data_IF_087820402853
#
_entry.id   IF_087820402853
#
_cell.length_a   1.000
_cell.length_b   1.000
_cell.length_c   1.000
_cell.angle_alpha   90.00
_cell.angle_beta   90.00
_cell.angle_gamma   90.00
#
_symmetry.space_group_name_H-M   'P 1'
#
loop_
_entity.id
_entity.type
_entity.pdbx_description
1 polymer ?
#
# COMPACT_ATOMS: atom_id res chain seq x y z
N UNK A 1 -36.15 49.44 -19.87
CA UNK A 1 -36.33 48.21 -19.78
C UNK A 1 -34.92 47.65 -20.17
N UNK A 2 -34.33 47.68 -19.65
CA UNK A 2 -32.58 46.99 -19.81
C UNK A 2 -32.25 46.37 -18.49
N UNK A 3 -31.83 45.23 -18.84
CA UNK A 3 -31.42 44.49 -17.57
C UNK A 3 -29.84 44.45 -17.95
N UNK A 4 -28.90 44.44 -17.16
CA UNK A 4 -27.71 44.23 -17.75
C UNK A 4 -27.50 42.66 -17.20
N UNK A 5 -26.49 42.19 -17.86
CA UNK A 5 -26.22 40.91 -17.32
C UNK A 5 -25.25 40.26 -16.64
N UNK A 6 -26.23 39.38 -15.71
CA UNK A 6 -25.73 39.14 -14.38
C UNK A 6 -24.78 37.93 -15.02
N UNK A 7 -24.21 38.07 -15.89
CA UNK A 7 -22.62 36.72 -15.87
C UNK A 7 -22.25 35.94 -15.31
N UNK A 8 -23.30 35.19 -14.84
CA UNK A 8 -22.59 33.37 -13.72
C UNK A 8 -21.17 33.06 -13.96
N UNK A 9 -20.63 33.97 -13.20
CA UNK A 9 -18.85 33.69 -13.19
C UNK A 9 -18.85 32.62 -12.65
N UNK A 10 -19.05 31.13 -13.99
CA UNK A 10 -19.11 29.80 -13.42
C UNK A 10 -17.41 29.60 -12.38
N UNK A 11 -17.67 28.82 -11.76
CA UNK A 11 -16.14 28.74 -10.61
C UNK A 11 -14.97 27.89 -12.14
N UNK A 12 -14.43 28.51 -12.38
CA UNK A 12 -13.07 28.08 -12.71
C UNK A 12 -12.48 26.57 -12.64
N UNK A 13 -12.91 25.91 -13.26
CA UNK A 13 -12.68 24.46 -13.23
C UNK A 13 -11.19 24.09 -13.41
N UNK A 14 -10.14 24.22 -12.32
CA UNK A 14 -8.98 24.35 -12.27
C UNK A 14 -8.41 22.56 -12.68
N UNK A 15 -7.89 23.05 -13.73
CA UNK A 15 -7.65 21.43 -14.46
C UNK A 15 -6.62 21.01 -13.71
N UNK A 16 -6.49 19.47 -13.35
CA UNK A 16 -5.59 18.55 -12.42
C UNK A 16 -4.27 19.19 -13.14
N UNK A 17 -3.36 20.04 -12.59
CA UNK A 17 -2.26 20.10 -13.27
C UNK A 17 -1.50 18.49 -13.66
N UNK A 18 -0.59 18.35 -14.58
CA UNK A 18 -0.08 17.00 -15.08
C UNK A 18 0.36 16.35 -13.77
N UNK A 19 0.94 17.58 -13.06
CA UNK A 19 1.51 16.62 -11.73
C UNK A 19 0.94 15.92 -10.57
N UNK A 20 -0.55 16.10 -10.75
CA UNK A 20 -1.37 15.68 -9.46
C UNK A 20 -2.14 14.24 -10.43
N UNK A 21 -1.81 14.39 -11.84
CA UNK A 21 -2.23 12.86 -12.69
C UNK A 21 -1.52 12.36 -12.64
N UNK A 22 -0.14 12.56 -12.68
CA UNK A 22 1.52 11.39 -13.15
C UNK A 22 1.32 11.62 -10.97
N UNK A 23 1.24 11.66 -9.97
CA UNK A 23 1.34 11.33 -8.55
C UNK A 23 -0.09 10.37 -8.46
N UNK A 24 -1.16 10.16 -9.33
CA UNK A 24 -2.40 9.30 -8.65
C UNK A 24 -1.59 8.12 -9.90
N UNK A 25 -1.04 7.44 -10.90
CA UNK A 25 -0.42 6.87 -11.68
C UNK A 25 0.86 6.42 -10.96
N UNK A 26 1.13 7.03 -10.49
CA UNK A 26 2.56 6.25 -9.30
C UNK A 26 1.79 5.65 -7.91
N UNK A 27 1.01 5.87 -7.69
CA UNK A 27 0.00 5.61 -6.55
C UNK A 27 -0.80 4.30 -7.06
N UNK A 28 -1.03 4.18 -8.13
CA UNK A 28 -1.82 3.58 -8.48
C UNK A 28 -0.72 1.73 -8.80
N UNK A 29 0.30 2.56 -9.89
CA UNK A 29 1.05 1.24 -9.48
C UNK A 29 2.33 1.07 -8.50
N UNK A 30 2.35 1.57 -7.52
CA UNK A 30 2.57 1.24 -6.79
C UNK A 30 1.52 0.23 -5.71
N UNK A 31 0.29 0.64 -5.85
CA UNK A 31 -0.88 -0.42 -5.36
C UNK A 31 -0.42 -1.77 -6.27
N UNK A 32 -0.74 -1.63 -7.33
CA UNK A 32 -0.53 -3.35 -8.11
C UNK A 32 0.64 -3.55 -7.83
N UNK A 33 2.22 -3.41 -7.41
CA UNK A 33 3.27 -3.80 -7.00
C UNK A 33 3.42 -4.23 -5.49
N UNK A 34 2.78 -3.64 -4.70
CA UNK A 34 2.54 -4.13 -3.61
C UNK A 34 1.69 -5.09 -3.33
N UNK A 35 0.88 -5.11 -4.39
CA UNK A 35 -0.49 -6.87 -4.25
C UNK A 35 0.21 -7.72 -4.90
N UNK A 36 0.71 -7.73 -6.13
CA UNK A 36 1.57 -8.31 -6.80
C UNK A 36 2.90 -8.90 -6.16
N UNK A 37 3.49 -8.61 -4.93
CA UNK A 37 4.71 -8.85 -4.40
C UNK A 37 3.91 -9.70 -3.29
N UNK A 38 2.29 -9.00 -2.70
CA UNK A 38 1.98 -9.83 -1.50
C UNK A 38 1.68 -11.49 -2.47
N UNK A 39 0.82 -11.14 -3.43
CA UNK A 39 0.60 -12.36 -4.40
C UNK A 39 1.72 -13.54 -4.61
N UNK A 40 3.12 -13.00 -5.04
CA UNK A 40 3.77 -13.83 -5.34
C UNK A 40 4.65 -14.42 -4.04
N UNK A 41 4.64 -13.76 -3.15
CA UNK A 41 5.16 -14.05 -1.46
C UNK A 41 4.22 -15.21 -1.10
N UNK A 42 2.92 -14.92 -1.05
CA UNK A 42 2.01 -16.40 -1.13
C UNK A 42 1.92 -17.23 -2.09
N UNK A 43 2.79 -17.33 -3.12
CA UNK A 43 2.75 -18.19 -4.15
C UNK A 43 4.10 -18.69 -3.83
N UNK A 44 5.42 -18.07 -3.40
CA UNK A 44 5.88 -18.74 -3.05
C UNK A 44 6.64 -19.17 -1.69
N UNK A 45 5.77 -18.74 -0.76
CA UNK A 45 5.62 -19.47 0.30
C UNK A 45 5.05 -20.96 0.07
N UNK A 46 3.64 -21.30 -0.64
CA UNK A 46 3.13 -22.36 -0.76
C UNK A 46 4.23 -23.49 -1.69
N UNK A 47 4.68 -22.54 -2.58
CA UNK A 47 5.66 -23.69 -3.12
C UNK A 47 6.74 -23.85 -2.52
N UNK A 48 7.64 -22.88 -1.46
CA UNK A 48 8.59 -23.20 -0.54
C UNK A 48 8.10 -24.32 0.57
N UNK A 49 7.01 -24.67 0.89
CA UNK A 49 6.28 -25.38 2.17
C UNK A 49 6.01 -26.97 1.05
N UNK A 50 5.70 -26.66 0.02
CA UNK A 50 5.29 -28.10 -0.91
C UNK A 50 6.70 -28.70 -1.46
N UNK A 51 7.90 -28.13 -1.98
CA UNK A 51 9.09 -28.20 -2.53
C UNK A 51 9.99 -28.19 -2.01
N UNK A 52 10.53 -27.79 -0.81
CA UNK A 52 11.49 -27.94 -0.25
C UNK A 52 11.51 -29.17 0.77
N UNK A 53 10.20 -29.44 1.91
CA UNK A 53 10.32 -30.86 1.86
C UNK A 53 10.09 -32.01 0.87
N UNK A 54 10.15 -31.79 -0.47
CA UNK A 54 10.06 -32.78 -1.57
C UNK A 54 11.68 -33.15 -2.32
N UNK A 55 12.17 -33.76 -1.51
CA UNK A 55 13.31 -34.17 -2.03
C UNK A 55 13.99 -34.61 -3.92
N UNK A 56 12.77 -34.32 -4.27
CA UNK A 56 12.71 -34.60 -5.73
C UNK A 56 12.87 -33.93 -7.06
N UNK A 57 12.24 -32.52 -6.80
CA UNK A 57 12.00 -31.63 -7.80
C UNK A 57 13.68 -31.25 -8.01
N UNK A 58 14.95 -31.46 -9.42
CA UNK A 58 15.40 -30.29 -9.60
C UNK A 58 14.75 -29.13 -11.06
N UNK A 59 15.19 -28.21 -10.55
CA UNK A 59 14.83 -27.42 -11.15
C UNK A 59 16.25 -27.06 -12.44
N UNK A 60 15.48 -27.18 -13.35
CA UNK A 60 16.89 -26.76 -14.07
C UNK A 60 18.07 -27.98 -14.31
N UNK A 61 18.19 -29.15 -13.66
CA UNK A 61 19.75 -29.81 -13.34
C UNK A 61 19.99 -29.43 -11.85
N UNK A 62 19.37 -28.17 -11.41
CA UNK A 62 20.09 -27.83 -9.80
C UNK A 62 18.95 -27.76 -9.13
N UNK A 63 19.79 -28.02 -7.80
CA UNK A 63 18.58 -28.53 -6.42
C UNK A 63 19.41 -27.69 -5.15
N UNK A 64 18.57 -27.18 -4.48
CA UNK A 64 18.47 -26.40 -3.73
C UNK A 64 17.99 -27.01 -2.59
N UNK A 65 19.10 -26.59 -1.02
CA UNK A 65 18.85 -27.31 0.06
C UNK A 65 19.41 -26.55 0.96
N UNK A 66 18.86 -26.77 2.30
CA UNK A 66 19.05 -25.88 3.58
C UNK A 66 20.17 -26.69 4.27
N UNK A 67 21.11 -26.21 4.92
CA UNK A 67 21.99 -27.10 5.12
C UNK A 67 21.68 -26.92 6.63
N UNK A 68 21.23 -28.52 7.00
CA UNK A 68 20.82 -28.65 8.71
C UNK A 68 21.90 -28.82 9.37
N UNK A 69 22.85 -29.53 9.32
CA UNK A 69 23.93 -29.64 10.07
C UNK A 69 25.03 -28.56 9.72
N UNK A 70 25.81 -28.28 10.77
CA UNK A 70 27.43 -27.79 10.68
C UNK A 70 28.59 -28.31 10.39
N UNK A 71 28.18 -29.44 9.79
CA UNK A 71 29.53 -30.55 9.49
C UNK A 71 30.44 -29.98 8.59
N UNK A 72 30.01 -29.09 7.18
CA UNK A 72 30.94 -28.21 6.74
C UNK A 72 31.33 -27.04 6.95
N UNK A 73 30.94 -26.24 8.44
CA UNK A 73 30.96 -25.15 8.41
C UNK A 73 32.52 -24.54 8.52
N UNK A 74 33.75 -25.62 8.48
CA UNK A 74 35.14 -25.42 8.21
C UNK A 74 35.46 -24.79 6.72
N UNK A 75 34.57 -25.46 5.86
CA UNK A 75 35.41 -25.12 4.71
C UNK A 75 34.34 -23.93 3.61
N UNK A 76 32.77 -24.43 3.51
CA UNK A 76 32.25 -23.86 2.27
C UNK A 76 30.73 -23.25 2.61
N UNK A 77 30.29 -23.77 3.80
CA UNK A 77 28.62 -23.21 4.25
C UNK A 77 28.65 -23.35 5.75
N UNK A 78 27.71 -22.58 6.08
CA UNK A 78 27.15 -22.68 7.72
C UNK A 78 26.23 -23.34 7.49
N UNK A 79 25.13 -24.22 9.20
CA UNK A 79 24.10 -24.42 9.79
C UNK A 79 23.24 -23.46 9.13
N UNK A 80 22.39 -23.25 8.27
CA UNK A 80 21.02 -22.78 7.94
C UNK A 80 21.32 -21.78 6.56
N UNK A 81 22.75 -22.21 5.47
CA UNK A 81 22.28 -21.70 4.63
C UNK A 81 21.99 -22.74 3.76
N UNK A 82 21.48 -21.60 2.37
CA UNK A 82 20.83 -22.40 1.25
C UNK A 82 21.95 -23.10 0.24
N UNK A 83 22.41 -23.81 -0.21
CA UNK A 83 23.23 -24.78 -0.62
C UNK A 83 22.05 -25.30 -2.02
N UNK A 84 23.37 -24.59 -3.13
CA UNK A 84 23.26 -25.09 -4.53
C UNK A 84 23.45 -26.13 -4.78
N UNK A 85 23.46 -27.40 -5.19
CA UNK A 85 23.73 -28.45 -5.71
C UNK A 85 23.59 -29.06 -7.26
N UNK A 86 24.12 -29.05 -8.09
CA UNK A 86 24.45 -29.35 -9.19
C UNK A 86 24.24 -31.18 -9.71
N UNK A 87 23.26 -31.48 -10.89
CA UNK A 87 23.53 -33.34 -10.99
C UNK A 87 24.80 -32.71 -11.45
N UNK A 88 25.65 -33.76 -11.69
CA UNK A 88 26.21 -33.99 -12.57
C UNK A 88 26.57 -35.41 -12.66
N UNK A 89 27.66 -36.18 -13.41
CA UNK A 89 28.11 -37.79 -13.65
C UNK A 89 28.72 -38.15 -12.68
N UNK A 90 28.61 -38.68 -11.59
CA UNK A 90 29.46 -39.58 -11.11
C UNK A 90 31.08 -40.12 -11.33
N UNK A 91 31.18 -40.21 -12.24
CA UNK A 91 32.17 -40.24 -13.08
C UNK A 91 33.69 -39.24 -13.17
N UNK A 92 32.36 -38.17 -13.27
CA UNK A 92 33.38 -36.78 -13.87
C UNK A 92 34.22 -35.91 -12.11
N UNK A 93 33.57 -36.99 -11.14
CA UNK A 93 33.71 -36.75 -9.48
C UNK A 93 35.06 -36.77 -9.08
N UNK A 94 35.82 -35.98 -8.39
CA UNK A 94 37.32 -35.91 -7.87
C UNK A 94 37.26 -35.93 -6.47
N UNK A 95 38.73 -36.18 -5.90
CA UNK A 95 39.31 -36.25 -4.65
C UNK A 95 39.36 -34.34 -4.35
N UNK A 96 38.57 -34.12 -3.00
CA UNK A 96 38.35 -32.62 -2.85
C UNK A 96 37.15 -32.22 -3.24
N UNK A 97 36.41 -32.72 -4.25
CA UNK A 97 35.09 -32.33 -4.65
C UNK A 97 34.10 -32.57 -3.48
N UNK A 98 32.93 -31.31 -3.13
CA UNK A 98 31.66 -31.46 -2.28
C UNK A 98 30.87 -32.26 -2.87
N UNK A 99 30.24 -33.18 -2.47
CA UNK A 99 28.87 -33.56 -2.75
C UNK A 99 27.33 -33.89 -1.73
N UNK A 100 26.61 -34.09 -2.29
CA UNK A 100 25.50 -33.88 -1.53
C UNK A 100 25.07 -35.49 -2.00
N UNK A 101 24.65 -36.65 -1.12
CA UNK A 101 24.23 -37.72 -1.39
C UNK A 101 23.25 -37.96 -0.46
N UNK A 102 22.50 -39.55 -0.58
CA UNK A 102 21.61 -39.74 0.61
C UNK A 102 22.41 -40.58 1.06
N UNK A 103 22.15 -40.98 2.73
CA UNK A 103 22.96 -41.42 3.35
C UNK A 103 22.37 -42.74 3.44
N UNK A 104 23.35 -44.19 3.50
CA UNK A 104 23.32 -45.35 3.49
C UNK A 104 23.43 -46.10 5.16
N UNK A 105 23.74 -44.97 5.92
CA UNK A 105 24.24 -45.42 7.33
C UNK A 105 22.89 -45.52 8.32
N UNK A 106 22.77 -46.93 8.96
CA UNK A 106 21.57 -46.94 10.06
C UNK A 106 21.29 -45.95 10.49
N UNK A 107 21.63 -45.17 11.45
CA UNK A 107 21.66 -43.57 12.05
C UNK A 107 20.96 -42.91 11.60
N UNK A 108 21.23 -42.15 9.66
CA UNK A 108 20.58 -41.83 9.16
C UNK A 108 20.27 -41.71 7.66
N UNK A 109 19.94 -43.21 7.76
CA UNK A 109 19.40 -43.81 6.34
C UNK A 109 18.20 -43.22 5.99
N UNK A 110 19.13 -42.71 4.46
CA UNK A 110 17.84 -41.41 3.44
C UNK A 110 17.82 -40.05 3.96
N UNK A 111 18.92 -39.54 4.88
CA UNK A 111 18.76 -38.25 5.33
C UNK A 111 20.00 -37.41 4.02
N UNK A 112 19.58 -36.39 3.49
CA UNK A 112 20.94 -35.73 2.79
C UNK A 112 21.87 -35.38 3.47
N UNK A 113 22.61 -36.08 2.98
CA UNK A 113 24.37 -35.31 3.66
C UNK A 113 25.47 -34.86 2.41
N UNK A 114 26.00 -33.56 2.94
CA UNK A 114 26.90 -33.46 2.36
C UNK A 114 28.08 -33.62 3.06
N UNK A 115 29.22 -34.06 1.96
CA UNK A 115 30.50 -34.08 2.69
C UNK A 115 31.50 -34.18 1.22
N UNK A 116 32.79 -33.88 2.08
CA UNK A 116 34.19 -34.06 0.67
C UNK A 116 34.56 -35.21 0.69
N UNK A 117 34.90 -35.41 -0.69
CA UNK A 117 35.22 -36.66 -0.95
C UNK A 117 36.91 -36.69 -0.78
N UNK A 118 37.25 -37.48 0.06
CA UNK A 118 38.55 -37.72 0.57
C UNK A 118 39.34 -38.59 -0.69
N UNK A 119 38.74 -40.06 -1.38
CA UNK A 119 39.27 -40.58 -2.12
C UNK A 119 38.43 -41.90 -2.81
N UNK A 120 38.12 -41.87 -3.85
CA UNK A 120 38.00 -43.12 -4.79
C UNK A 120 37.83 -44.50 -3.84
N UNK A 121 36.85 -45.40 -4.31
CA UNK A 121 37.25 -46.61 -3.94
C UNK A 121 36.17 -47.35 -4.65
N UNK A 122 36.28 -48.96 -3.88
CA UNK A 122 35.26 -49.52 -4.57
C UNK A 122 34.68 -50.74 -3.44
N UNK A 123 33.60 -50.62 -3.18
CA UNK A 123 32.91 -51.43 -2.67
C UNK A 123 33.09 -52.86 -2.55
N UNK A 124 33.04 -53.56 -1.81
CA UNK A 124 33.05 -55.20 -1.35
C UNK A 124 32.98 -55.50 -2.70
N UNK A 125 31.34 -55.16 -3.48
CA UNK A 125 30.86 -55.96 -4.27
C UNK A 125 31.15 -55.28 -5.46
N UNK A 126 32.14 -54.34 -5.83
CA UNK A 126 32.99 -54.34 -6.79
C UNK A 126 32.25 -52.87 -7.68
N UNK A 127 31.26 -52.27 -6.59
CA UNK A 127 31.01 -51.35 -7.49
C UNK A 127 31.72 -49.91 -7.42
N UNK A 128 31.65 -48.75 -7.83
CA UNK A 128 32.68 -47.85 -7.68
C UNK A 128 31.67 -46.49 -6.54
N UNK A 129 32.54 -45.89 -6.03
CA UNK A 129 31.80 -45.53 -4.67
C UNK A 129 33.21 -44.31 -4.03
N UNK A 130 32.85 -43.37 -3.20
CA UNK A 130 33.98 -42.45 -2.47
C UNK A 130 33.86 -42.58 -1.29
N UNK A 131 34.88 -42.79 -0.26
CA UNK A 131 34.86 -41.92 1.17
C UNK A 131 34.79 -40.82 1.18
N UNK A 132 33.82 -40.10 2.31
CA UNK A 132 33.45 -39.21 2.23
C UNK A 132 34.10 -38.61 3.50
N UNK A 133 34.32 -37.47 3.97
CA UNK A 133 34.20 -36.57 5.27
C UNK A 133 33.69 -35.84 5.62
N UNK A 134 33.08 -34.90 6.89
CA UNK A 134 32.70 -33.41 7.44
C UNK A 134 34.23 -33.12 7.29
N UNK A 135 34.27 -31.78 6.76
CA UNK A 135 35.88 -31.00 7.04
C UNK A 135 35.42 -30.68 8.35
N UNK A 136 34.22 -30.45 9.08
CA UNK A 136 34.48 -29.49 10.58
C UNK A 136 35.30 -30.91 11.81
N UNK A 137 34.79 -32.32 11.28
CA UNK A 137 35.15 -33.31 11.98
C UNK A 137 36.84 -33.98 11.65
N UNK A 138 37.02 -33.42 10.87
CA UNK A 138 38.18 -33.98 9.57
C UNK A 138 37.90 -35.60 9.47
N UNK A 139 36.88 -36.47 9.95
CA UNK A 139 37.32 -37.87 10.26
C UNK A 139 36.24 -38.37 9.40
N UNK A 140 36.87 -39.94 8.46
CA UNK A 140 36.37 -40.40 7.41
C UNK A 140 35.19 -41.10 8.04
N UNK A 141 34.04 -40.92 6.83
CA UNK A 141 32.96 -41.73 7.13
C UNK A 141 33.21 -43.12 7.25
N UNK A 142 32.33 -43.92 7.36
CA UNK A 142 32.57 -45.48 8.05
C UNK A 142 31.87 -45.95 6.08
N UNK A 143 30.12 -45.13 5.98
CA UNK A 143 30.18 -45.95 5.05
C UNK A 143 30.31 -45.48 3.46
N UNK A 144 30.79 -46.16 2.40
CA UNK A 144 31.00 -46.15 1.08
C UNK A 144 30.17 -45.66 0.39
N UNK A 145 30.30 -44.30 -0.07
CA UNK A 145 29.31 -43.70 -1.03
C UNK A 145 28.77 -44.03 -2.43
N UNK A 146 28.39 -44.91 -3.14
CA UNK A 146 28.14 -45.52 -4.40
C UNK A 146 27.17 -44.44 -5.39
N UNK A 147 27.52 -44.60 -6.50
CA UNK A 147 27.49 -43.49 -7.37
C UNK A 147 25.88 -43.42 -7.52
N UNK A 148 25.09 -44.16 -6.94
CA UNK A 148 23.20 -44.37 -7.65
C UNK A 148 22.95 -43.46 -6.43
N UNK A 149 23.37 -43.50 -5.16
CA UNK A 149 23.00 -42.40 -4.22
C UNK A 149 23.59 -40.67 -4.37
N UNK A 150 24.19 -40.61 -5.03
CA UNK A 150 24.86 -39.13 -4.95
C UNK A 150 23.92 -38.02 -6.21
N UNK A 151 23.71 -37.46 -5.58
CA UNK A 151 22.44 -36.48 -5.93
C UNK A 151 23.13 -35.57 -6.81
N UNK A 152 24.65 -34.93 -6.30
CA UNK A 152 24.89 -33.81 -7.44
C UNK A 152 26.20 -33.37 -6.12
N UNK A 153 27.18 -32.50 -7.38
CA UNK A 153 27.87 -31.40 -6.92
C UNK A 153 28.21 -30.23 -6.56
N UNK A 154 28.23 -29.55 -4.98
CA UNK A 154 28.17 -28.60 -4.86
C UNK A 154 28.68 -27.25 -5.87
N UNK A 155 27.90 -26.54 -6.25
CA UNK A 155 28.08 -25.20 -6.38
C UNK A 155 27.90 -24.10 -6.09
N UNK A 156 27.28 -23.67 -5.33
CA UNK A 156 27.32 -22.33 -4.81
C UNK A 156 26.67 -22.05 -3.40
N UNK A 157 26.76 -21.61 -2.33
CA UNK A 157 25.75 -21.03 -1.55
C UNK A 157 25.04 -19.89 -1.19
N UNK A 158 24.30 -19.26 -0.35
CA UNK A 158 23.22 -18.48 -0.43
C UNK A 158 23.27 -18.11 1.06
N UNK A 159 24.32 -17.22 1.64
CA UNK A 159 24.31 -17.03 3.28
C UNK A 159 23.23 -16.27 3.95
N UNK A 160 22.57 -17.25 4.70
CA UNK A 160 21.48 -16.52 5.69
C UNK A 160 20.25 -16.69 4.93
N UNK A 161 20.36 -17.42 3.63
CA UNK A 161 18.95 -17.52 3.20
C UNK A 161 17.67 -18.92 3.39
N UNK A 162 18.91 -20.02 4.40
CA UNK A 162 18.40 -21.29 4.78
C UNK A 162 17.40 -20.38 6.10
N UNK A 163 17.86 -19.96 6.62
CA UNK A 163 17.94 -19.04 8.28
C UNK A 163 16.35 -18.33 7.95
N UNK A 164 16.49 -17.39 6.97
CA UNK A 164 15.64 -16.63 6.60
C UNK A 164 14.00 -17.77 6.19
N UNK A 165 14.41 -18.90 4.95
CA UNK A 165 13.19 -19.28 5.56
C UNK A 165 12.83 -20.54 6.29
N UNK A 166 13.76 -20.96 7.12
CA UNK A 166 13.53 -21.50 8.17
C UNK A 166 12.61 -20.15 9.78
N UNK A 167 12.73 -19.30 9.29
CA UNK A 167 11.70 -18.17 9.95
C UNK A 167 10.82 -18.12 9.41
N UNK A 168 10.66 -18.00 7.68
CA UNK A 168 8.90 -18.16 7.49
C UNK A 168 8.49 -19.38 7.45
N UNK A 169 8.82 -20.59 7.60
CA UNK A 169 8.02 -21.79 8.30
C UNK A 169 8.01 -21.63 9.57
N UNK A 170 8.15 -20.79 10.63
CA UNK A 170 7.88 -20.80 11.91
C UNK A 170 6.31 -20.05 11.76
N UNK A 171 5.46 -20.44 13.12
CA UNK A 171 4.14 -19.49 12.90
C UNK A 171 4.65 -18.07 12.86
N UNK A 172 5.45 -17.39 14.13
CA UNK A 172 5.55 -15.59 14.35
C UNK A 172 5.71 -15.85 12.78
N UNK A 173 6.98 -15.98 12.57
CA UNK A 173 7.62 -15.61 10.92
C UNK A 173 6.65 -15.39 9.50
N UNK A 174 5.60 -16.49 9.73
CA UNK A 174 4.75 -16.61 8.78
C UNK A 174 3.75 -15.40 9.02
N UNK A 175 3.32 -15.37 10.43
CA UNK A 175 2.20 -14.01 10.47
C UNK A 175 2.62 -12.40 10.56
N UNK A 176 3.83 -12.60 10.70
CA UNK A 176 4.75 -11.30 10.47
C UNK A 176 4.78 -10.88 8.64
N UNK A 177 5.36 -11.96 7.81
CA UNK A 177 5.39 -12.00 6.57
C UNK A 177 3.89 -11.46 5.58
N UNK A 178 2.82 -11.97 5.84
CA UNK A 178 1.52 -11.81 6.05
C UNK A 178 1.18 -10.39 6.29
N UNK A 179 1.36 -10.05 7.78
CA UNK A 179 0.61 -8.74 8.31
C UNK A 179 1.33 -7.58 8.52
N UNK A 180 2.41 -7.79 7.64
CA UNK A 180 3.66 -6.53 7.23
C UNK A 180 3.08 -6.00 5.73
N UNK A 181 2.95 -6.31 5.04
CA UNK A 181 2.55 -6.07 3.74
C UNK A 181 0.99 -5.87 3.35
N UNK A 182 0.41 -6.32 4.91
CA UNK A 182 -1.18 -6.13 4.80
C UNK A 182 -1.35 -4.70 5.37
N UNK A 183 -0.55 -4.94 6.72
CA UNK A 183 -0.21 -3.30 7.27
C UNK A 183 0.19 -2.08 6.84
N UNK A 184 1.29 -2.17 5.66
CA UNK A 184 1.46 -1.31 4.57
C UNK A 184 0.82 -0.97 3.64
N UNK A 185 -0.06 -1.87 3.06
CA UNK A 185 -1.51 -1.45 2.39
C UNK A 185 -2.31 -0.60 3.33
N UNK A 186 -2.95 -1.34 4.24
CA UNK A 186 -3.90 -0.20 5.29
C UNK A 186 -3.39 1.22 5.38
N UNK A 187 -2.19 1.13 6.03
CA UNK A 187 -1.64 2.67 6.01
C UNK A 187 -1.71 3.49 5.00
N UNK A 188 -1.17 2.60 3.40
CA UNK A 188 -1.21 3.51 2.41
C UNK A 188 -2.60 4.05 1.79
N UNK A 189 -3.46 2.89 2.37
CA UNK A 189 -4.66 3.50 1.70
C UNK A 189 -5.87 4.16 2.46
N UNK A 190 -5.29 4.09 3.61
CA UNK A 190 -5.35 4.99 4.73
C UNK A 190 -4.75 6.27 4.23
N UNK A 191 -4.15 6.77 4.11
CA UNK A 191 -3.15 7.87 3.74
C UNK A 191 -3.85 8.51 2.76
N UNK A 192 -4.64 7.48 1.80
CA UNK A 192 -4.95 7.75 0.44
C UNK A 192 -6.47 8.49 1.32
N UNK A 193 -7.07 7.82 1.53
CA UNK A 193 -8.25 8.07 2.49
C UNK A 193 -8.15 9.04 2.75
N UNK A 194 -7.09 9.41 3.66
CA UNK A 194 -7.00 10.76 4.32
C UNK A 194 -6.91 11.87 3.14
N UNK A 195 -5.85 11.98 2.54
CA UNK A 195 -5.04 13.13 1.62
C UNK A 195 -6.63 13.36 0.61
N UNK A 196 -7.42 11.77 0.33
CA UNK A 196 -9.07 12.64 -0.54
C UNK A 196 -10.00 13.33 0.37
N UNK A 197 -10.02 13.22 1.38
CA UNK A 197 -11.03 13.83 2.13
C UNK A 197 -10.35 15.04 2.85
N UNK A 198 -9.41 15.15 2.94
CA UNK A 198 -8.40 16.79 3.12
C UNK A 198 -8.62 17.44 1.63
N UNK A 199 -8.32 16.87 0.85
CA UNK A 199 -8.71 17.81 -0.51
C UNK A 199 -10.33 18.10 -0.60
N UNK A 200 -11.85 16.92 -0.30
CA UNK A 200 -12.64 17.22 -0.22
C UNK A 200 -13.17 18.71 0.22
N UNK A 201 -12.65 18.11 2.29
CA UNK A 201 -12.37 19.64 2.92
C UNK A 201 -12.11 20.76 2.65
N UNK A 202 -11.12 21.18 1.54
CA UNK A 202 -10.74 21.83 1.02
C UNK A 202 -11.53 22.59 -0.04
N UNK A 203 -11.74 22.34 -0.84
CA UNK A 203 -12.66 22.38 -1.99
C UNK A 203 -14.30 22.54 -1.35
N UNK A 204 -14.53 21.75 -0.37
CA UNK A 204 -16.04 22.64 0.11
C UNK A 204 -15.56 23.99 0.65
N UNK A 205 -14.45 23.97 1.72
CA UNK A 205 -14.45 25.32 2.35
C UNK A 205 -14.07 26.55 1.75
N UNK A 206 -13.07 26.31 0.26
CA UNK A 206 -13.31 27.82 -0.58
C UNK A 206 -14.61 27.57 -1.15
N UNK A 207 -15.40 27.04 -1.96
CA UNK A 207 -16.94 27.23 -2.33
C UNK A 207 -17.78 27.97 -1.38
N UNK A 208 -17.81 27.35 0.14
CA UNK A 208 -18.30 28.07 0.98
C UNK A 208 -18.29 29.37 1.37
N UNK A 209 -16.54 29.77 1.15
CA UNK A 209 -15.99 31.09 0.97
C UNK A 209 -16.47 32.25 0.09
N UNK A 210 -16.04 31.77 -1.26
CA UNK A 210 -16.79 32.46 -2.71
C UNK A 210 -17.98 32.61 -1.97
N UNK A 211 -19.04 32.04 -1.49
CA UNK A 211 -20.47 32.12 -1.51
C UNK A 211 -20.76 33.24 -0.63
N UNK A 212 -19.73 33.29 1.03
CA UNK A 212 -20.35 34.64 1.84
C UNK A 212 -19.30 36.09 1.08
N UNK A 213 -18.56 35.69 0.40
CA UNK A 213 -17.66 37.10 -0.46
C UNK A 213 -18.76 37.15 -1.23
N UNK A 214 -19.51 36.63 -2.18
CA UNK A 214 -20.12 36.80 -3.31
C UNK A 214 -21.76 37.46 -2.44
N UNK A 215 -22.19 37.03 -1.17
CA UNK A 215 -23.09 37.64 -0.78
C UNK A 215 -23.29 39.11 0.46
N UNK A 216 -21.47 39.21 0.87
CA UNK A 216 -21.19 40.33 1.08
C UNK A 216 -21.24 41.44 0.50
N UNK A 217 -20.72 41.08 -0.97
CA UNK A 217 -20.54 41.93 -2.46
C UNK A 217 -22.33 43.02 -2.34
N UNK A 218 -23.35 41.57 -2.40
CA UNK A 218 -24.13 42.03 -2.68
C UNK A 218 -24.77 42.86 -1.99
N UNK A 219 -24.80 42.53 -0.40
CA UNK A 219 -25.35 42.98 0.87
C UNK A 219 -24.74 44.70 0.85
N UNK A 220 -23.33 44.90 0.28
CA UNK A 220 -23.04 45.96 -0.08
C UNK A 220 -23.79 47.30 -0.75
N UNK A 221 -24.05 46.14 -2.36
CA UNK A 221 -24.76 47.55 -2.95
C UNK A 221 -25.79 47.42 -2.76
N UNK A 222 -26.74 46.52 -2.22
CA UNK A 222 -28.10 46.58 -1.79
C UNK A 222 -28.30 48.05 -0.98
N UNK A 223 -27.33 47.61 0.00
CA UNK A 223 -27.08 49.23 1.01
C UNK A 223 -27.01 50.22 0.43
N UNK A 224 -26.29 50.44 -0.72
CA UNK A 224 -26.33 51.52 -1.42
C UNK A 224 -26.96 52.07 -2.60
N UNK A 225 -28.24 51.38 -3.11
CA UNK A 225 -29.09 51.62 -3.34
C UNK A 225 -30.02 51.59 -2.62
N UNK A 226 -30.44 50.91 -1.39
CA UNK A 226 -31.20 51.22 -0.63
C UNK A 226 -31.28 52.92 0.12
N UNK A 227 -29.63 53.57 0.09
CA UNK A 227 -29.47 54.93 0.24
C UNK A 227 -29.89 56.05 -0.54
N UNK A 228 -29.53 55.26 -1.85
CA UNK A 228 -29.69 56.34 -3.03
C UNK A 228 -31.28 56.64 -3.24
N UNK A 229 -32.15 55.53 -2.86
CA UNK A 229 -33.46 55.56 -3.21
C UNK A 229 -34.04 56.84 -1.98
N UNK A 230 -33.58 55.84 -1.09
CA UNK A 230 -33.70 57.62 0.17
C UNK A 230 -33.49 58.85 -0.05
N UNK A 231 -32.71 58.75 -0.47
CA UNK A 231 -32.21 60.35 -0.79
C UNK A 231 -32.86 60.92 -2.33
N UNK A 232 -33.74 59.72 -2.91
CA UNK A 232 -34.29 60.29 -3.98
C UNK A 232 -35.75 60.94 -3.65
N UNK A 233 -35.76 59.45 -2.30
CA UNK A 233 -37.60 60.19 -1.88
C UNK A 233 -37.50 61.21 -1.15
N UNK A 234 -36.35 61.68 -0.49
CA UNK A 234 -36.12 63.16 0.10
C UNK A 234 -36.15 64.29 -0.88
N UNK A 235 -35.23 63.98 -1.62
CA UNK A 235 -35.33 65.02 -3.02
C UNK A 235 -37.01 65.28 -3.73
N UNK A 236 -37.78 64.17 -3.67
CA UNK A 236 -39.13 64.21 -4.46
C UNK A 236 -39.58 65.05 -2.98
N UNK A 237 -39.64 64.82 -1.92
CA UNK A 237 -40.74 65.27 -0.89
C UNK A 237 -40.15 66.61 -0.46
N UNK A 238 -38.89 67.14 -0.96
CA UNK A 238 -38.39 68.63 -0.98
C UNK A 238 -38.89 69.78 -2.51
N UNK A 239 -39.42 68.65 -3.39
CA UNK A 239 -39.46 68.92 -4.77
C UNK A 239 -41.10 69.72 -4.30
N UNK A 240 -41.69 68.09 -3.77
CA UNK A 240 -43.14 68.94 -3.62
C UNK A 240 -43.61 70.04 -2.35
N UNK A 241 -42.73 69.77 -1.29
CA UNK A 241 -42.79 70.88 -0.10
C UNK A 241 -42.56 72.33 -1.02
N UNK A 242 -41.65 72.52 -1.91
CA UNK A 242 -41.48 73.45 -2.64
C UNK A 242 -42.21 74.10 -3.48
N UNK A 243 -42.96 73.89 -4.07
CA UNK A 243 -44.01 74.12 -5.13
C UNK A 243 -45.20 74.59 -4.55
N UNK A 244 -45.77 74.69 -3.08
CA UNK A 244 -47.13 74.75 -2.18
C UNK A 244 -46.30 76.24 -1.49
N UNK A 245 -47.04 77.05 -2.08
CA UNK A 245 -47.10 78.52 -1.35
C UNK A 245 -48.64 79.08 -1.62
N UNK A 246 -48.78 80.22 -0.73
CA UNK A 246 -50.45 80.08 -0.26
C UNK A 246 -51.69 80.66 -1.09
N UNK A 247 -52.73 80.23 -1.02
CA UNK A 247 -53.71 81.53 -0.77
C UNK A 247 -55.08 81.02 0.13
N UNK A 248 -55.01 82.31 0.87
CA UNK A 248 -55.98 82.64 1.67
C UNK A 248 -57.48 82.44 0.95
N UNK A 249 -58.02 82.19 1.16
CA UNK A 249 -58.90 82.83 2.15
C UNK A 249 -60.38 82.32 3.18
N UNK A 250 -61.65 82.01 3.66
CA UNK A 250 -62.74 82.39 4.09
C UNK A 250 -63.15 80.76 4.76
N UNK A 251 -63.10 81.37 6.16
CA UNK A 251 -64.52 80.88 7.16
C UNK A 251 -65.46 79.85 6.37
N UNK A 252 -65.76 79.39 7.76
CA UNK A 252 -66.17 79.15 8.49
C UNK A 252 -66.87 77.90 9.15
N UNK A 253 -67.26 78.36 10.92
CA UNK A 253 -68.06 77.69 11.98
C UNK A 253 -68.61 76.12 11.69
N UNK A 254 -68.88 75.04 12.61
CA UNK A 254 -68.69 75.26 13.88
C UNK A 254 -68.92 73.87 14.65
N UNK A 255 -68.53 73.29 15.62
CA UNK A 255 -69.78 72.90 17.10
C UNK A 255 -69.33 71.46 16.53
N UNK A 256 -69.37 70.52 17.68
CA UNK A 256 -69.81 69.44 18.43
C UNK A 256 -70.36 68.17 18.04
N UNK A 257 -69.53 67.11 18.51
CA UNK A 257 -69.45 66.47 19.66
C UNK A 257 -70.31 65.10 18.82
N UNK A 258 -69.97 64.16 19.43
CA UNK A 258 -70.42 62.59 19.89
C UNK A 258 -70.61 61.84 18.81
N UNK A 259 -70.19 60.20 18.56
CA UNK A 259 -70.89 59.16 19.49
C UNK A 259 -69.23 57.99 18.67
N UNK A 260 -69.16 57.11 19.87
CA UNK A 260 -69.04 56.06 19.72
C UNK A 260 -70.55 55.60 20.46
N UNK A 261 -71.02 54.56 20.28
CA UNK A 261 -70.17 53.28 20.33
C UNK A 261 -70.72 52.16 19.18
N UNK A 262 -69.89 50.69 19.37
CA UNK A 262 -70.08 49.49 18.37
C UNK A 262 -69.75 48.33 19.41
N UNK A 263 -69.55 47.56 20.24
CA UNK A 263 -69.74 46.77 20.57
C UNK A 263 -70.41 45.57 20.09
N UNK A 264 -69.58 44.48 20.48
CA UNK A 264 -69.85 42.87 20.18
C UNK A 264 -70.06 42.16 19.21
N UNK A 265 -69.20 41.08 19.30
CA UNK A 265 -69.27 40.41 20.41
C UNK A 265 -68.44 38.55 19.63
N UNK A 266 -67.71 38.40 20.74
CA UNK A 266 -67.98 36.57 21.43
C UNK A 266 -68.40 35.83 20.24
N UNK A 267 -67.67 35.00 19.85
CA UNK A 267 -67.53 33.15 20.56
C UNK A 267 -66.47 32.33 20.27
N UNK A 268 -65.93 31.28 20.76
CA UNK A 268 -65.62 30.32 21.21
C UNK A 268 -64.41 29.65 20.15
#
# INVERSE_FOLDING_TARGET
MENPNIELIAPEQKKPSGAKKALNVIKNILVILVVAVAVFMMIFTIVSMTTFDRDERSLFGYRAYIALSDSMSATDFDAGDLVLVKEVDPVTLQEGDIISFRSQNTESFGELVTHKIRRCTTTADGEPGFITYGTTTNTDDEGIVTYSFILGKYQSRIPKVGTFFRFLKTTPGYIICILVPFLLLIIFQGGNCVQLFRQYKKEQMADIQAARDQVEVERAENRRIMEQLQQLQQQLSKFDSGSAEPTADSQQQSSIQQEEPGAESSRQ
#
